data_IF_940856545540
#
_entry.id   IF_940856545540
#
_cell.length_a   1.000
_cell.length_b   1.000
_cell.length_c   1.000
_cell.angle_alpha   90.00
_cell.angle_beta   90.00
_cell.angle_gamma   90.00
#
_symmetry.space_group_name_H-M   'P 1'
#
loop_
_entity.id
_entity.type
_entity.pdbx_description
1 polymer ?
#
# COMPACT_ATOMS: atom_id res chain seq x y z
N UNK A 1 -41.22 8.65 -8.75
CA UNK A 1 -39.96 8.80 -9.70
C UNK A 1 -39.43 7.26 -9.09
N UNK A 2 -39.56 6.31 -10.34
CA UNK A 2 -39.37 4.95 -9.94
C UNK A 2 -37.75 5.12 -9.72
N UNK A 3 -37.06 4.90 -8.69
CA UNK A 3 -35.71 4.20 -8.64
C UNK A 3 -34.99 3.20 -9.60
N UNK A 4 -33.65 4.07 -10.20
CA UNK A 4 -33.67 3.30 -11.12
C UNK A 4 -32.70 1.87 -10.79
N UNK A 5 -33.16 0.77 -11.72
CA UNK A 5 -32.67 -0.59 -11.35
C UNK A 5 -31.18 -0.31 -11.17
N UNK A 6 -30.54 -1.35 -10.59
CA UNK A 6 -28.74 -1.83 -11.13
C UNK A 6 -29.32 -2.21 -11.60
N UNK A 7 -28.17 -2.86 -13.26
CA UNK A 7 -28.53 -3.97 -14.01
C UNK A 7 -27.21 -4.03 -14.05
N UNK A 8 -26.44 -5.21 -14.42
CA UNK A 8 -25.50 -5.57 -14.59
C UNK A 8 -24.45 -4.64 -15.65
N UNK A 9 -24.79 -4.18 -16.41
CA UNK A 9 -24.36 -3.44 -17.84
C UNK A 9 -23.97 -1.69 -16.79
N UNK A 10 -24.82 -1.47 -15.96
CA UNK A 10 -25.01 -0.27 -15.62
C UNK A 10 -23.63 -0.28 -14.63
N UNK A 11 -23.21 -1.43 -13.57
CA UNK A 11 -22.41 -1.40 -12.86
C UNK A 11 -21.41 -2.46 -13.53
N UNK A 12 -21.35 -2.52 -14.43
CA UNK A 12 -20.16 -2.92 -14.95
C UNK A 12 -18.80 -1.56 -15.57
N UNK A 13 -20.13 -0.64 -16.29
CA UNK A 13 -19.63 1.01 -16.80
C UNK A 13 -19.55 1.45 -15.91
N UNK A 14 -20.06 1.42 -14.54
CA UNK A 14 -19.70 2.21 -13.40
C UNK A 14 -18.16 1.70 -13.11
N UNK A 15 -17.85 0.28 -13.09
CA UNK A 15 -16.85 -0.33 -12.60
C UNK A 15 -15.88 0.32 -13.56
N UNK A 16 -15.93 0.28 -14.78
CA UNK A 16 -15.10 0.62 -15.85
C UNK A 16 -14.81 1.77 -15.87
N UNK A 17 -15.65 3.16 -15.36
CA UNK A 17 -15.09 4.07 -15.37
C UNK A 17 -14.53 4.67 -14.64
N UNK A 18 -14.75 3.56 -13.07
CA UNK A 18 -13.69 4.08 -12.12
C UNK A 18 -12.69 3.49 -11.97
N UNK A 19 -12.55 2.55 -12.61
CA UNK A 19 -11.23 2.07 -13.35
C UNK A 19 -10.39 3.02 -14.16
N UNK A 20 -10.81 3.75 -14.89
CA UNK A 20 -10.35 4.70 -15.90
C UNK A 20 -9.93 6.05 -15.12
N UNK A 21 -10.52 5.96 -14.15
CA UNK A 21 -9.75 7.09 -13.29
C UNK A 21 -8.65 7.01 -12.43
N UNK A 22 -8.08 5.71 -12.53
CA UNK A 22 -7.01 5.16 -11.52
C UNK A 22 -7.04 4.42 -10.03
N UNK A 23 -9.08 4.52 -9.84
CA UNK A 23 -9.37 4.30 -8.23
C UNK A 23 -9.56 2.77 -8.47
N UNK A 24 -10.00 1.65 -7.24
CA UNK A 24 -10.65 0.64 -7.25
C UNK A 24 -12.22 0.89 -7.35
N UNK A 25 -13.11 0.27 -7.62
CA UNK A 25 -14.39 0.07 -8.15
C UNK A 25 -15.10 -0.40 -6.24
N UNK A 26 -14.91 0.37 -5.93
CA UNK A 26 -15.61 0.14 -4.28
C UNK A 26 -17.72 -0.18 -4.17
N UNK A 27 -17.72 -1.44 -3.81
CA UNK A 27 -19.43 -1.03 -3.86
C UNK A 27 -20.26 -0.08 -3.35
N UNK A 28 -19.98 1.01 -2.37
CA UNK A 28 -20.03 2.15 -2.26
C UNK A 28 -20.05 3.24 -3.83
N UNK A 29 -19.20 3.24 -3.92
CA UNK A 29 -18.68 4.04 -5.33
C UNK A 29 -19.55 3.54 -6.11
N UNK A 30 -19.31 2.54 -6.89
CA UNK A 30 -20.52 1.71 -7.63
C UNK A 30 -21.86 2.39 -7.35
N UNK A 31 -22.27 1.79 -6.34
CA UNK A 31 -23.83 1.97 -5.81
C UNK A 31 -23.92 3.82 -6.02
N UNK A 32 -23.48 4.67 -5.84
CA UNK A 32 -23.72 6.09 -5.99
C UNK A 32 -24.07 6.55 -7.47
N UNK A 33 -22.99 5.71 -8.04
CA UNK A 33 -23.07 5.71 -9.52
C UNK A 33 -24.18 5.22 -10.16
N UNK A 34 -24.45 4.05 -10.04
CA UNK A 34 -25.60 3.44 -10.46
C UNK A 34 -27.41 3.74 -9.73
N UNK A 35 -26.94 3.75 -8.39
CA UNK A 35 -28.76 3.64 -7.61
C UNK A 35 -28.63 2.12 -7.18
N UNK A 36 -29.91 2.48 -7.54
CA UNK A 36 -30.65 0.51 -6.95
C UNK A 36 -30.56 0.51 -5.59
N UNK A 37 -30.73 -1.01 -5.03
CA UNK A 37 -29.86 -2.02 -3.55
C UNK A 37 -28.70 -2.84 -4.18
N UNK A 38 -28.28 -2.78 -2.32
CA UNK A 38 -27.14 -2.78 -2.11
C UNK A 38 -26.69 -4.30 -2.40
N UNK A 39 -27.44 -5.05 -1.93
CA UNK A 39 -27.27 -6.52 -2.77
C UNK A 39 -27.21 -6.79 -3.67
N UNK A 40 -28.05 -5.98 -4.77
CA UNK A 40 -28.31 -5.71 -6.19
C UNK A 40 -26.89 -5.91 -6.84
N UNK A 41 -26.29 -4.67 -6.77
CA UNK A 41 -24.91 -3.62 -6.84
C UNK A 41 -24.03 -5.03 -6.61
N UNK A 42 -23.89 -5.28 -5.25
CA UNK A 42 -23.33 -5.98 -5.03
C UNK A 42 -22.56 -7.89 -5.92
N UNK A 43 -23.64 -7.87 -6.04
CA UNK A 43 -24.24 -8.72 -6.99
C UNK A 43 -23.72 -9.00 -8.33
N UNK A 44 -23.95 -8.26 -8.63
CA UNK A 44 -23.60 -7.56 -10.32
C UNK A 44 -21.87 -7.10 -10.13
N UNK A 45 -21.75 -6.09 -8.97
CA UNK A 45 -20.14 -6.03 -8.98
C UNK A 45 -19.14 -7.14 -8.57
N UNK A 46 -19.76 -7.78 -7.71
CA UNK A 46 -18.66 -9.61 -7.79
C UNK A 46 -18.91 -10.31 -8.91
N UNK A 47 -20.02 -10.56 -9.86
CA UNK A 47 -19.82 -11.29 -11.52
C UNK A 47 -19.19 -10.51 -12.08
N UNK A 48 -18.79 -9.05 -11.89
CA UNK A 48 -18.38 -8.52 -13.33
C UNK A 48 -16.72 -8.89 -12.90
N UNK A 49 -16.17 -8.67 -11.49
CA UNK A 49 -15.21 -9.03 -10.82
C UNK A 49 -14.49 -10.25 -11.65
N UNK A 50 -15.74 -11.63 -10.94
CA UNK A 50 -15.16 -12.88 -11.43
C UNK A 50 -15.01 -13.29 -13.19
N UNK A 51 -15.72 -12.54 -13.61
CA UNK A 51 -15.09 -12.40 -15.16
C UNK A 51 -14.07 -11.57 -15.46
N UNK A 52 -14.05 -10.39 -14.98
CA UNK A 52 -12.45 -10.31 -15.08
C UNK A 52 -11.15 -10.71 -14.28
N UNK A 53 -11.73 -11.58 -13.72
CA UNK A 53 -10.03 -12.65 -12.93
C UNK A 53 -9.83 -13.64 -14.19
N UNK A 54 -11.31 -14.19 -13.96
CA UNK A 54 -11.09 -15.70 -15.25
C UNK A 54 -10.41 -15.16 -16.81
N UNK A 55 -10.98 -13.70 -17.48
CA UNK A 55 -10.17 -13.04 -18.86
C UNK A 55 -9.03 -13.15 -18.34
N UNK A 56 -8.21 -11.95 -17.23
CA UNK A 56 -7.22 -11.90 -16.85
C UNK A 56 -6.09 -13.73 -17.02
N UNK A 57 -6.96 -14.58 -15.94
CA UNK A 57 -6.44 -15.58 -16.36
C UNK A 57 -6.19 -16.68 -17.55
N UNK A 58 -7.09 -16.63 -18.05
CA UNK A 58 -7.00 -17.04 -19.69
C UNK A 58 -6.04 -16.25 -20.76
N UNK A 59 -5.12 -15.21 -20.18
CA UNK A 59 -4.10 -15.49 -21.16
C UNK A 59 -3.18 -15.26 -20.50
N UNK A 60 -2.26 -16.31 -20.83
CA UNK A 60 -1.39 -17.16 -20.16
C UNK A 60 0.00 -16.39 -21.16
N UNK A 61 1.07 -15.69 -20.22
CA UNK A 61 1.68 -14.66 -20.55
C UNK A 61 2.84 -15.57 -21.44
N UNK A 62 3.49 -15.15 -22.18
CA UNK A 62 4.87 -15.92 -23.01
C UNK A 62 5.47 -15.93 -22.02
N UNK A 63 6.22 -17.32 -21.58
CA UNK A 63 7.73 -17.53 -20.77
C UNK A 63 8.52 -16.41 -20.31
N UNK A 64 8.66 -15.80 -21.79
CA UNK A 64 9.73 -14.79 -21.70
C UNK A 64 9.50 -13.77 -21.36
N UNK A 65 8.12 -13.12 -21.44
CA UNK A 65 7.48 -12.05 -20.66
C UNK A 65 7.40 -12.19 -19.09
N UNK A 66 7.27 -13.43 -18.46
CA UNK A 66 7.00 -13.37 -17.39
C UNK A 66 8.77 -13.11 -16.45
N UNK A 67 9.61 -13.91 -17.53
CA UNK A 67 10.70 -14.30 -16.89
C UNK A 67 11.76 -12.47 -17.04
N UNK A 68 11.60 -11.85 -18.00
CA UNK A 68 11.62 -10.78 -18.06
C UNK A 68 10.86 -9.73 -17.30
N UNK A 69 9.61 -9.99 -16.80
CA UNK A 69 8.94 -9.41 -15.43
C UNK A 69 9.04 -9.32 -14.00
N UNK A 70 9.71 -10.78 -13.41
CA UNK A 70 10.46 -11.25 -12.38
C UNK A 70 11.58 -10.34 -12.42
N UNK A 71 12.38 -10.15 -13.34
CA UNK A 71 13.79 -9.79 -13.06
C UNK A 71 13.51 -8.65 -13.05
N UNK A 72 12.33 -7.42 -13.31
CA UNK A 72 12.59 -6.00 -13.71
C UNK A 72 12.09 -6.18 -12.18
N UNK A 73 10.85 -6.39 -11.23
CA UNK A 73 10.59 -6.09 -10.17
C UNK A 73 11.55 -6.79 -8.85
N UNK A 74 12.25 -7.72 -9.11
CA UNK A 74 13.64 -8.12 -8.38
C UNK A 74 14.32 -6.56 -8.36
N UNK A 75 14.91 -6.38 -9.52
CA UNK A 75 15.56 -5.04 -9.90
C UNK A 75 15.25 -3.74 -8.82
N UNK A 76 13.86 -3.91 -8.97
CA UNK A 76 13.06 -2.11 -8.64
C UNK A 76 12.95 -2.77 -7.12
N UNK A 77 12.93 -3.72 -6.59
CA UNK A 77 12.75 -3.58 -5.13
C UNK A 77 14.14 -3.78 -4.34
N UNK A 78 15.33 -4.36 -4.98
CA UNK A 78 16.27 -4.13 -4.32
C UNK A 78 16.75 -2.62 -4.41
N UNK A 79 16.79 -2.18 -5.87
CA UNK A 79 16.87 -0.56 -6.05
C UNK A 79 16.12 -0.11 -4.44
N UNK A 80 15.16 -0.19 -4.81
CA UNK A 80 13.78 0.34 -3.30
C UNK A 80 14.25 0.14 -1.69
N UNK A 81 14.83 -1.12 -1.32
CA UNK A 81 15.68 -1.22 -0.32
C UNK A 81 16.97 -0.43 -0.19
N UNK A 82 17.66 -0.21 -0.93
CA UNK A 82 19.00 0.34 -0.77
C UNK A 82 18.66 2.07 -0.61
N UNK A 83 17.70 2.50 -1.28
CA UNK A 83 17.60 4.06 -1.24
C UNK A 83 16.96 3.86 0.08
N UNK A 84 15.86 2.96 0.65
CA UNK A 84 15.53 3.21 2.13
C UNK A 84 16.94 3.04 2.94
N UNK A 85 17.48 1.81 2.97
CA UNK A 85 18.77 1.76 3.80
C UNK A 85 19.64 3.07 4.11
N UNK A 86 19.59 3.84 2.78
CA UNK A 86 20.19 4.90 2.96
C UNK A 86 19.76 6.52 3.32
N UNK A 87 18.48 6.25 3.17
CA UNK A 87 17.51 7.16 3.69
C UNK A 87 17.68 7.24 5.31
N UNK A 88 17.67 6.19 5.77
CA UNK A 88 17.74 6.36 7.21
C UNK A 88 19.15 6.10 8.17
N UNK A 89 20.85 5.94 7.19
CA UNK A 89 21.45 5.73 7.87
C UNK A 89 22.42 7.65 8.32
N UNK A 90 21.82 8.43 8.13
CA UNK A 90 22.15 9.11 8.27
C UNK A 90 21.31 9.81 9.78
N UNK A 91 20.16 9.65 9.97
CA UNK A 91 19.13 10.07 11.18
C UNK A 91 19.76 8.84 12.15
N UNK A 92 20.15 7.58 11.98
CA UNK A 92 20.49 6.89 13.12
C UNK A 92 21.98 6.71 13.41
N UNK A 93 22.62 7.52 12.60
CA UNK A 93 24.09 7.81 12.76
C UNK A 93 24.05 9.07 14.03
N UNK A 94 23.36 9.91 13.49
CA UNK A 94 22.86 11.02 14.82
C UNK A 94 22.09 10.92 16.15
N UNK A 95 21.14 9.92 15.58
CA UNK A 95 20.44 9.05 17.39
C UNK A 95 21.38 8.63 18.18
N UNK A 96 22.55 7.74 17.20
CA UNK A 96 23.31 7.18 18.25
C UNK A 96 24.62 7.74 18.78
N UNK A 97 25.03 9.03 17.64
CA UNK A 97 25.84 10.05 18.52
C UNK A 97 25.00 10.81 19.87
N UNK A 98 23.93 10.87 19.27
CA UNK A 98 23.11 11.84 20.65
C UNK A 98 23.16 10.75 21.89
N UNK A 99 22.73 9.30 21.96
CA UNK A 99 23.00 8.26 22.94
C UNK A 99 24.08 8.43 23.37
N UNK A 100 25.55 8.32 23.04
CA UNK A 100 26.38 8.27 23.71
C UNK A 100 27.13 9.64 24.50
N UNK A 101 26.15 11.06 23.79
CA UNK A 101 26.93 11.96 24.70
C UNK A 101 25.88 12.24 25.72
N UNK A 102 24.58 11.20 25.69
CA UNK A 102 23.52 11.61 27.00
C UNK A 102 24.26 10.30 27.97
N UNK A 103 24.61 9.70 27.72
CA UNK A 103 25.26 8.48 28.70
C UNK A 103 26.27 9.16 29.21
N UNK A 104 27.73 9.77 28.81
CA UNK A 104 28.57 10.29 28.74
C UNK A 104 28.37 11.67 29.69
N UNK A 105 27.06 12.23 29.74
CA UNK A 105 26.44 13.21 30.72
C UNK A 105 26.41 12.48 31.83
N UNK A 106 25.70 11.65 31.93
CA UNK A 106 24.85 10.71 33.08
C UNK A 106 26.00 10.42 33.72
N UNK A 107 26.88 9.29 33.13
CA UNK A 107 28.12 8.87 34.21
C UNK A 107 29.19 10.03 34.73
N UNK A 108 29.16 11.46 33.94
CA UNK A 108 30.17 12.41 34.74
C UNK A 108 29.00 12.94 35.77
N UNK A 109 28.10 12.70 35.89
CA UNK A 109 27.04 13.69 36.59
C UNK A 109 27.00 12.63 38.16
N UNK A 110 26.81 11.31 37.54
CA UNK A 110 27.19 10.38 39.01
C UNK A 110 28.53 10.21 39.29
N UNK A 111 29.53 10.45 38.62
CA UNK A 111 30.96 10.48 39.45
C UNK A 111 30.89 11.69 40.24
N UNK A 112 30.25 12.89 39.68
CA UNK A 112 30.39 14.06 40.39
C UNK A 112 29.47 13.89 42.02
N UNK A 113 28.52 13.03 41.89
CA UNK A 113 27.51 12.99 42.96
C UNK A 113 28.46 12.14 44.34
N UNK A 114 28.96 11.15 43.59
CA UNK A 114 29.41 10.09 44.50
C UNK A 114 31.37 10.96 45.26
N UNK A 115 31.54 11.80 44.37
CA UNK A 115 32.63 12.65 44.69
C UNK A 115 32.19 13.58 45.66
N UNK A 116 30.81 13.68 46.08
CA UNK A 116 30.23 15.01 46.62
C UNK A 116 29.92 14.46 48.36
N UNK A 117 29.20 12.87 48.02
CA UNK A 117 28.98 12.46 49.14
C UNK A 117 30.01 11.52 49.55
N UNK A 118 31.20 11.39 49.49
CA UNK A 118 32.37 10.76 50.00
C UNK A 118 33.20 11.97 51.07
N UNK A 119 32.14 13.01 51.23
CA UNK A 119 33.31 14.15 52.10
C UNK A 119 32.42 14.00 52.94
#
# INVERSE_FOLDING_TARGET
MAKPLATFESVSSAAMGILAEGKEPTLTEVQRRTGGSYTTVKRYLQEWLDQRESEAQSTALPAEVEARGRTFVQGLYAHAVRAANAAVAEPLAQAQDAQKKAEGRLAGAEAEVQRLEAV
#
